data_IF_593398174332
#
_entry.id   IF_593398174332
#
_cell.length_a   1.000
_cell.length_b   1.000
_cell.length_c   1.000
_cell.angle_alpha   90.00
_cell.angle_beta   90.00
_cell.angle_gamma   90.00
#
_symmetry.space_group_name_H-M   'P 1'
#
loop_
_entity.id
_entity.type
_entity.pdbx_description
1 polymer ?
#
# COMPACT_ATOMS: atom_id res chain seq x y z
N UNK A 1 11.97 5.22 10.98
CA UNK A 1 11.21 5.30 9.93
C UNK A 1 12.33 4.27 8.95
N UNK A 2 11.75 3.38 8.07
CA UNK A 2 13.04 2.65 7.39
C UNK A 2 12.88 2.73 6.15
N UNK A 3 13.71 2.74 5.20
CA UNK A 3 13.84 3.26 3.99
C UNK A 3 14.84 2.22 2.73
N UNK A 4 13.88 1.80 2.23
CA UNK A 4 14.23 0.93 0.76
C UNK A 4 14.71 1.79 -0.29
N UNK A 5 16.15 1.45 -0.71
CA UNK A 5 16.65 2.16 -2.09
C UNK A 5 16.27 1.00 -3.34
N UNK A 6 15.97 1.20 -4.63
CA UNK A 6 16.00 0.32 -5.91
C UNK A 6 15.52 -0.58 -5.26
N UNK A 7 13.99 -0.32 -4.59
CA UNK A 7 12.65 -1.74 -5.12
C UNK A 7 12.18 -1.87 -6.62
N UNK A 8 12.47 -3.10 -7.26
CA UNK A 8 11.97 -2.46 -7.87
C UNK A 8 9.98 -2.76 -7.73
N UNK A 9 9.63 -1.97 -9.00
CA UNK A 9 7.82 -1.74 -8.67
C UNK A 9 6.87 -3.31 -9.00
N UNK A 10 8.12 -4.46 -9.83
CA UNK A 10 7.60 -5.66 -9.98
C UNK A 10 7.84 -6.58 -8.71
N UNK A 11 7.81 -6.27 -7.66
CA UNK A 11 7.95 -7.09 -6.48
C UNK A 11 6.77 -7.07 -6.07
N UNK A 12 6.58 -8.42 -5.54
CA UNK A 12 5.34 -8.38 -4.79
C UNK A 12 4.86 -7.36 -3.25
N UNK A 13 4.29 -7.40 -2.57
CA UNK A 13 3.94 -6.30 -1.11
C UNK A 13 4.58 -7.69 -0.11
N UNK A 14 4.35 -8.54 -0.39
CA UNK A 14 4.93 -9.86 0.83
C UNK A 14 6.43 -10.16 0.54
N UNK A 15 6.96 -9.87 -0.58
CA UNK A 15 8.31 -9.74 -1.06
C UNK A 15 9.63 -8.87 -0.67
N UNK A 16 8.53 -7.29 -0.30
CA UNK A 16 9.08 -6.48 0.04
C UNK A 16 9.19 -6.44 1.63
N UNK A 17 8.04 -6.95 2.09
CA UNK A 17 7.76 -7.25 3.71
C UNK A 17 9.05 -7.98 4.20
N UNK A 18 9.32 -9.43 3.77
CA UNK A 18 10.54 -10.45 3.77
C UNK A 18 11.77 -9.58 3.93
N UNK A 19 12.02 -9.05 2.75
CA UNK A 19 13.48 -8.31 2.57
C UNK A 19 13.67 -7.41 3.00
N UNK A 20 12.76 -6.58 3.86
CA UNK A 20 13.08 -5.75 5.14
C UNK A 20 12.81 -6.28 6.85
N UNK A 21 12.10 -7.37 6.53
CA UNK A 21 12.33 -8.55 7.74
C UNK A 21 13.59 -8.94 8.09
N UNK A 22 14.01 -9.59 7.16
CA UNK A 22 15.48 -10.14 6.91
C UNK A 22 16.70 -9.71 7.64
N UNK A 23 16.43 -8.17 7.22
CA UNK A 23 17.44 -7.10 7.58
C UNK A 23 17.23 -7.22 9.10
N UNK A 24 16.28 -6.87 9.69
CA UNK A 24 15.89 -6.94 11.49
C UNK A 24 15.91 -8.11 12.23
N UNK A 25 16.23 -9.34 11.55
CA UNK A 25 16.25 -10.54 12.09
C UNK A 25 17.98 -10.91 13.07
N UNK A 26 18.51 -9.78 12.48
CA UNK A 26 20.21 -9.74 12.78
C UNK A 26 20.07 -8.82 13.78
N UNK A 27 19.50 -7.92 14.70
CA UNK A 27 19.77 -6.97 15.49
C UNK A 27 19.41 -7.75 16.47
N UNK A 28 20.02 -7.29 17.64
CA UNK A 28 20.21 -7.97 18.97
C UNK A 28 19.16 -7.51 19.94
N UNK A 29 18.68 -6.16 19.56
CA UNK A 29 17.68 -5.28 20.56
C UNK A 29 16.13 -5.14 19.68
N UNK A 30 15.95 -6.34 18.76
CA UNK A 30 14.54 -6.18 18.20
C UNK A 30 13.65 -7.16 18.42
N UNK A 31 14.17 -7.95 19.16
CA UNK A 31 13.57 -9.49 19.09
C UNK A 31 11.93 -9.58 19.77
N UNK A 32 11.55 -8.71 20.55
CA UNK A 32 10.30 -9.08 21.30
C UNK A 32 9.34 -8.16 20.10
N UNK A 33 9.50 -6.94 19.84
CA UNK A 33 8.97 -6.09 18.76
C UNK A 33 8.91 -7.13 17.70
N UNK A 34 9.63 -7.60 17.03
CA UNK A 34 9.77 -8.23 15.50
C UNK A 34 8.90 -9.66 15.98
N UNK A 35 8.73 -10.25 17.22
CA UNK A 35 7.79 -11.95 17.58
C UNK A 35 6.92 -11.70 16.67
N UNK A 36 5.80 -10.34 16.75
CA UNK A 36 4.51 -10.35 16.22
C UNK A 36 4.04 -9.95 14.25
N UNK A 37 5.41 -9.31 14.66
CA UNK A 37 5.35 -8.98 12.99
C UNK A 37 6.27 -9.72 12.29
N UNK A 38 6.78 -11.09 12.63
CA UNK A 38 7.45 -11.78 11.93
C UNK A 38 6.63 -12.44 11.13
N UNK A 39 4.91 -13.21 12.11
CA UNK A 39 4.07 -13.40 11.97
C UNK A 39 3.22 -13.10 10.47
N UNK A 40 3.66 -12.90 9.65
CA UNK A 40 2.99 -12.57 8.41
C UNK A 40 1.39 -12.83 8.41
N UNK A 41 1.33 -14.06 8.98
CA UNK A 41 -0.45 -14.26 8.66
C UNK A 41 -1.20 -13.06 10.30
N UNK A 42 -0.16 -12.36 10.58
CA UNK A 42 -0.94 -11.18 12.18
C UNK A 42 -0.72 -10.04 11.52
N UNK A 43 -0.01 -9.79 10.76
CA UNK A 43 0.57 -8.75 9.59
C UNK A 43 -0.35 -8.29 8.34
N UNK A 44 -0.50 -6.72 8.77
CA UNK A 44 -1.08 -6.13 7.37
C UNK A 44 -0.27 -5.11 6.51
N UNK A 45 -0.18 -4.71 5.33
CA UNK A 45 0.53 -3.70 4.87
C UNK A 45 -0.79 -2.51 4.43
N UNK A 46 0.04 -1.49 4.96
CA UNK A 46 -1.70 -0.64 4.42
C UNK A 46 -0.46 0.90 3.50
N UNK A 47 -1.10 1.23 1.98
CA UNK A 47 -0.36 2.01 1.72
C UNK A 47 -1.63 3.53 2.21
N UNK A 48 -0.47 5.08 2.12
CA UNK A 48 -1.41 6.06 2.85
C UNK A 48 -2.16 6.84 1.52
N UNK A 49 -2.84 7.30 1.50
CA UNK A 49 -3.56 8.48 0.35
C UNK A 49 -3.68 9.67 0.85
N UNK A 50 -3.00 10.42 0.30
CA UNK A 50 -3.22 11.93 0.40
C UNK A 50 -4.24 12.41 0.09
N UNK A 51 -4.94 12.07 -0.89
CA UNK A 51 -6.09 12.53 -1.66
C UNK A 51 -7.37 13.49 -0.94
N UNK A 52 -7.21 13.29 0.11
CA UNK A 52 -8.54 14.40 0.40
C UNK A 52 -7.68 15.93 1.79
N UNK A 53 -8.59 16.87 0.98
CA UNK A 53 -7.63 18.61 0.85
C UNK A 53 -8.42 18.41 2.68
N UNK A 54 -8.95 17.88 3.35
CA UNK A 54 -10.02 17.85 4.81
C UNK A 54 -10.00 16.46 5.79
N UNK A 55 -8.69 17.01 6.57
CA UNK A 55 -7.61 16.04 7.93
C UNK A 55 -7.74 15.17 8.22
N UNK A 56 -7.94 14.16 7.66
CA UNK A 56 -7.08 12.76 8.33
C UNK A 56 -6.62 12.01 6.97
N UNK A 57 -5.72 11.11 7.32
CA UNK A 57 -4.86 10.24 6.13
C UNK A 57 -5.57 9.25 6.42
N UNK A 58 -6.54 8.67 5.22
CA UNK A 58 -6.74 7.23 4.65
C UNK A 58 -5.78 6.20 4.39
N UNK A 59 -6.02 4.60 4.44
CA UNK A 59 -5.27 4.13 4.43
C UNK A 59 -5.83 3.04 3.37
N UNK A 60 -5.23 2.28 1.90
CA UNK A 60 -5.91 1.12 1.45
C UNK A 60 -4.89 0.39 2.31
N UNK A 61 -5.64 -0.95 2.11
CA UNK A 61 -5.16 -2.22 2.48
C UNK A 61 -3.99 -2.78 1.30
N UNK A 62 -3.41 -3.21 1.55
CA UNK A 62 -1.95 -3.96 -0.16
C UNK A 62 -2.77 -5.40 -0.15
N UNK A 63 -3.30 -6.10 -1.13
CA UNK A 63 -2.72 -7.94 -1.06
C UNK A 63 -1.28 -8.07 -0.98
N UNK A 64 -1.18 -9.32 -0.44
CA UNK A 64 0.89 -9.49 -0.40
C UNK A 64 1.05 -10.41 -1.84
N UNK A 65 0.39 -10.44 -2.36
CA UNK A 65 0.38 -11.05 -3.68
C UNK A 65 0.44 -9.68 -5.13
N UNK A 66 -0.34 -8.63 -4.70
CA UNK A 66 -0.12 -7.70 -5.41
C UNK A 66 1.57 -6.93 -5.73
N UNK A 67 2.02 -6.92 -6.40
CA UNK A 67 2.79 -5.83 -7.02
C UNK A 67 3.02 -4.70 -6.55
N UNK A 68 4.03 -4.03 -5.95
CA UNK A 68 4.25 -3.03 -5.91
C UNK A 68 3.37 -1.52 -6.87
N UNK A 69 3.74 -2.24 -7.77
CA UNK A 69 3.00 -1.19 -9.05
C UNK A 69 1.31 -1.12 -9.01
N UNK A 70 1.15 -2.19 -8.81
CA UNK A 70 -0.75 -2.69 -8.60
C UNK A 70 -0.83 -1.80 -7.11
N UNK A 71 -0.41 -1.74 -6.30
CA UNK A 71 -0.66 -1.46 -5.20
C UNK A 71 -0.48 0.07 -4.95
N UNK A 72 0.40 0.33 -5.71
CA UNK A 72 0.38 2.40 -5.81
C UNK A 72 -0.51 3.09 -6.53
N UNK A 73 -1.25 1.68 -7.71
CA UNK A 73 -2.03 2.56 -8.94
C UNK A 73 -3.30 3.35 -8.15
N UNK A 74 -4.05 4.88 -8.66
CA UNK A 74 -4.67 5.16 -7.88
C UNK A 74 -4.74 5.87 -6.81
N UNK A 75 -3.38 5.69 -6.26
CA UNK A 75 -3.62 6.34 -5.07
C UNK A 75 -2.23 7.78 -4.97
N UNK A 76 -3.03 8.42 -4.61
CA UNK A 76 -1.93 9.81 -4.77
C UNK A 76 -1.31 9.97 -3.32
N UNK A 77 -0.08 9.96 -3.72
CA UNK A 77 1.48 10.22 -2.61
C UNK A 77 2.16 11.19 -2.85
N UNK A 78 2.94 11.49 -2.17
CA UNK A 78 4.15 12.50 -1.99
C UNK A 78 5.01 11.93 -2.74
N UNK A 79 6.60 12.04 -2.81
CA UNK A 79 7.53 11.60 -3.75
C UNK A 79 7.81 10.42 -3.67
N UNK A 80 7.47 9.50 -2.78
CA UNK A 80 8.07 8.41 -2.65
C UNK A 80 6.29 8.04 -2.03
N UNK A 81 6.21 6.32 -2.44
CA UNK A 81 4.98 5.42 -1.62
C UNK A 81 5.43 4.96 -0.23
N UNK A 82 4.76 5.69 0.94
CA UNK A 82 4.83 4.92 1.96
C UNK A 82 3.57 3.87 2.27
N UNK A 83 4.61 2.41 2.67
CA UNK A 83 3.89 1.09 3.08
C UNK A 83 4.26 1.20 4.56
N UNK A 84 2.87 1.53 5.40
CA UNK A 84 2.51 1.34 6.74
C UNK A 84 2.60 0.04 7.03
N UNK A 85 3.32 -0.94 7.98
CA UNK A 85 3.43 -2.75 8.48
C UNK A 85 2.29 -2.26 9.71
N UNK A 86 1.22 -2.61 9.67
CA UNK A 86 0.26 -2.41 10.93
C UNK A 86 -0.01 -4.20 11.37
N UNK A 87 -0.44 -4.16 12.65
CA UNK A 87 -0.53 -5.48 13.21
C UNK A 87 -2.47 -5.20 13.12
N UNK A 88 -2.79 -6.33 12.50
CA UNK A 88 -4.35 -7.01 12.69
C UNK A 88 -4.57 -6.19 13.68
N UNK A 89 -4.63 -6.60 14.69
CA UNK A 89 -5.42 -6.28 16.23
C UNK A 89 -5.55 -4.55 16.32
N UNK A 90 -4.68 -3.68 15.67
CA UNK A 90 -4.15 -2.74 15.61
C UNK A 90 -5.01 -1.91 14.21
N UNK A 91 -5.52 -2.53 13.47
CA UNK A 91 -5.95 -1.97 12.52
C UNK A 91 -7.01 -0.75 13.34
N UNK A 92 -7.79 -1.04 14.13
CA UNK A 92 -8.94 0.08 14.60
C UNK A 92 -8.54 1.49 14.53
N UNK A 93 -6.81 1.75 14.88
CA UNK A 93 -6.33 2.62 14.80
C UNK A 93 -5.87 3.77 13.23
N UNK A 94 -6.40 3.08 11.87
CA UNK A 94 -6.19 2.98 11.01
C UNK A 94 -7.47 3.35 10.17
N UNK A 95 -7.55 4.92 9.53
CA UNK A 95 -9.07 5.17 8.78
C UNK A 95 -8.29 4.60 7.41
N UNK A 96 -9.20 3.10 6.98
CA UNK A 96 -9.10 2.07 6.21
C UNK A 96 -10.79 2.64 5.28
N UNK A 97 -10.22 2.49 3.76
CA UNK A 97 -11.10 3.01 3.04
C UNK A 97 -11.17 1.98 1.77
N UNK A 98 -11.87 1.51 0.55
CA UNK A 98 -12.09 0.96 -0.25
C UNK A 98 -11.36 1.86 -1.15
N UNK A 99 -10.43 1.02 -2.01
CA UNK A 99 -9.82 2.01 -3.27
C UNK A 99 -11.07 2.32 -4.04
N UNK A 100 -10.66 3.67 -4.96
CA UNK A 100 -11.35 3.80 -5.93
C UNK A 100 -11.46 3.26 -6.95
N UNK A 101 -12.56 2.85 -7.49
CA UNK A 101 -12.61 2.40 -9.11
C UNK A 101 -11.87 2.73 -10.03
N UNK A 102 -11.25 1.47 -10.91
CA UNK A 102 -10.72 1.70 -12.21
C UNK A 102 -11.93 3.03 -12.91
N UNK A 103 -11.73 4.38 -13.22
CA UNK A 103 -12.47 4.81 -14.02
C UNK A 103 -12.29 3.78 -15.41
N UNK A 104 -12.52 2.68 -15.69
CA UNK A 104 -12.36 2.31 -17.26
C UNK A 104 -13.11 3.62 -18.12
N UNK A 105 -12.42 3.91 -19.29
CA UNK A 105 -12.09 4.98 -20.61
C UNK A 105 -13.88 4.06 -21.13
N UNK A 106 -14.94 4.76 -21.13
CA UNK A 106 -15.99 4.82 -21.72
C UNK A 106 -15.52 4.61 -23.10
N UNK A 107 -15.23 3.02 -23.74
CA UNK A 107 -14.88 2.55 -25.06
C UNK A 107 -16.22 3.56 -25.38
N UNK A 108 -16.13 4.44 -26.52
CA UNK A 108 -16.89 4.63 -27.68
C UNK A 108 -18.24 5.58 -27.38
N UNK A 109 -18.86 6.12 -26.85
CA UNK A 109 -19.66 7.48 -27.68
C UNK A 109 -19.18 8.23 -28.69
N UNK A 110 -19.50 7.51 -29.89
CA UNK A 110 -19.50 8.04 -31.49
C UNK A 110 -20.57 9.39 -30.90
N UNK A 111 -19.60 10.64 -31.15
CA UNK A 111 -20.46 11.77 -30.98
C UNK A 111 -21.15 11.41 -32.45
N UNK A 112 -22.27 11.37 -32.69
CA UNK A 112 -23.16 11.78 -33.76
C UNK A 112 -23.54 13.48 -33.95
N UNK A 113 -22.66 13.73 -35.41
CA UNK A 113 -22.68 14.70 -35.34
C UNK A 113 -24.10 15.74 -35.80
N UNK A 114 -24.17 16.46 -35.47
CA UNK A 114 -25.91 16.83 -35.56
C UNK A 114 -25.87 17.40 -36.77
N UNK A 115 -26.97 16.41 -37.85
CA UNK A 115 -27.04 16.98 -38.59
C UNK A 115 -28.17 17.79 -38.31
N UNK A 116 -28.61 18.97 -39.10
CA UNK A 116 -29.08 20.25 -39.72
C UNK A 116 -28.56 21.27 -39.88
#
# INVERSE_FOLDING_TARGET
MLFERRVSEKYTIGKCLERVLMRFGGKRNTAALLHDYLDIDNVVVLIRDIGERNKKSTYFMCDMHSTLRESIENTKMLEFPRLDVALKRDLHLYQIVERRPKVLPEDGKKEEEPRN
#
